data_IF_713266561629
#
_entry.id   IF_713266561629
#
_cell.length_a   1.000
_cell.length_b   1.000
_cell.length_c   1.000
_cell.angle_alpha   90.00
_cell.angle_beta   90.00
_cell.angle_gamma   90.00
#
_symmetry.space_group_name_H-M   'P 1'
#
loop_
_entity.id
_entity.type
_entity.pdbx_description
1 polymer ?
#
# COMPACT_ATOMS: atom_id res chain seq x y z
N UNK A 1 -6.84 -25.22 -20.62
CA UNK A 1 -7.82 -24.17 -21.66
C UNK A 1 -7.53 -22.95 -21.60
N UNK A 2 -6.99 -22.52 -22.77
CA UNK A 2 -6.60 -21.62 -23.17
C UNK A 2 -7.78 -20.23 -23.12
N UNK A 3 -9.17 -20.14 -23.27
CA UNK A 3 -10.11 -19.90 -23.20
C UNK A 3 -10.61 -19.27 -21.68
N UNK A 4 -10.09 -20.71 -20.49
CA UNK A 4 -10.73 -20.60 -19.13
C UNK A 4 -9.65 -19.57 -18.60
N UNK A 5 -8.18 -19.26 -18.96
CA UNK A 5 -7.33 -18.11 -18.53
C UNK A 5 -7.88 -17.22 -19.44
N UNK A 6 -7.83 -16.90 -20.29
CA UNK A 6 -8.10 -15.41 -20.89
C UNK A 6 -9.49 -14.95 -19.88
N UNK A 7 -10.61 -15.80 -19.75
CA UNK A 7 -11.79 -15.59 -18.98
C UNK A 7 -11.30 -14.46 -17.53
N UNK A 8 -10.18 -14.97 -17.06
CA UNK A 8 -9.73 -14.59 -15.90
C UNK A 8 -9.43 -12.87 -16.04
N UNK A 9 -9.08 -12.56 -17.30
CA UNK A 9 -8.92 -11.20 -17.39
C UNK A 9 -9.86 -10.27 -17.95
N UNK A 10 -11.41 -10.75 -18.20
CA UNK A 10 -12.08 -10.08 -18.77
C UNK A 10 -13.41 -10.50 -17.58
N UNK A 11 -14.40 -9.33 -17.47
CA UNK A 11 -15.79 -9.73 -16.78
C UNK A 11 -16.97 -9.55 -18.51
N UNK A 12 -17.82 -9.87 -18.48
CA UNK A 12 -18.78 -9.77 -19.05
C UNK A 12 -20.24 -9.17 -19.32
N UNK A 13 -20.43 -8.43 -20.05
CA UNK A 13 -21.80 -7.38 -19.87
C UNK A 13 -22.68 -7.58 -20.75
N UNK A 14 -24.00 -7.86 -20.59
CA UNK A 14 -25.16 -7.74 -21.11
C UNK A 14 -25.12 -5.91 -22.01
N UNK A 15 -25.44 -6.17 -23.07
CA UNK A 15 -25.73 -4.48 -23.99
C UNK A 15 -26.86 -4.74 -24.76
N UNK A 16 -27.21 -4.01 -25.19
CA UNK A 16 -28.56 -4.01 -25.66
C UNK A 16 -28.38 -3.48 -27.56
N UNK A 17 -28.41 -3.75 -28.45
CA UNK A 17 -28.89 -3.18 -29.59
C UNK A 17 -29.87 -2.84 -30.48
N UNK A 18 -30.37 -1.79 -31.20
CA UNK A 18 -31.66 -1.77 -31.94
C UNK A 18 -31.02 -2.30 -33.55
N UNK A 19 -31.76 -3.36 -33.58
CA UNK A 19 -31.69 -3.89 -34.96
C UNK A 19 -32.99 -3.49 -35.70
N UNK A 20 -32.74 -2.71 -36.60
CA UNK A 20 -33.97 -2.39 -38.16
C UNK A 20 -34.08 -3.61 -39.02
N UNK A 21 -35.04 -3.97 -38.65
CA UNK A 21 -35.51 -5.35 -39.82
C UNK A 21 -36.07 -4.73 -40.99
N UNK A 22 -35.57 -5.65 -42.24
CA UNK A 22 -36.34 -5.29 -43.82
C UNK A 22 -37.56 -4.66 -43.73
N UNK A 23 -38.37 -4.71 -42.65
CA UNK A 23 -40.15 -4.38 -42.99
C UNK A 23 -40.01 -2.69 -41.63
N UNK A 24 -38.78 -2.45 -41.69
CA UNK A 24 -38.97 -0.76 -41.57
C UNK A 24 -39.64 -1.27 -39.29
N UNK A 25 -39.14 -2.74 -38.92
CA UNK A 25 -39.38 -2.72 -36.97
C UNK A 25 -38.33 -2.59 -36.70
N UNK A 26 -37.77 -2.22 -35.84
CA UNK A 26 -36.67 -1.91 -34.72
C UNK A 26 -36.92 -2.96 -33.45
N UNK A 27 -36.07 -4.04 -33.66
CA UNK A 27 -35.67 -4.90 -32.71
C UNK A 27 -34.80 -4.77 -31.44
N UNK A 28 -35.72 -5.12 -30.77
CA UNK A 28 -33.90 -4.66 -29.30
C UNK A 28 -32.97 -6.26 -28.97
N UNK A 29 -32.08 -6.42 -29.68
CA UNK A 29 -31.08 -7.57 -29.61
C UNK A 29 -30.70 -7.47 -28.33
N UNK A 30 -30.30 -8.12 -27.49
CA UNK A 30 -29.11 -8.55 -26.30
C UNK A 30 -27.77 -9.36 -26.52
N UNK A 31 -26.56 -8.54 -27.04
CA UNK A 31 -25.63 -9.01 -26.77
C UNK A 31 -24.37 -9.19 -25.78
N UNK A 32 -23.47 -10.06 -25.70
CA UNK A 32 -22.52 -9.91 -24.42
C UNK A 32 -21.45 -9.71 -25.36
N UNK A 33 -21.14 -8.60 -24.59
CA UNK A 33 -19.40 -8.27 -24.56
C UNK A 33 -18.67 -8.63 -23.36
N UNK A 34 -17.22 -8.92 -23.94
CA UNK A 34 -16.01 -9.25 -23.32
C UNK A 34 -15.55 -8.13 -22.71
N UNK A 35 -15.07 -7.27 -21.64
CA UNK A 35 -14.92 -5.64 -21.24
C UNK A 35 -13.47 -6.72 -20.29
N UNK A 36 -12.64 -5.97 -20.13
CA UNK A 36 -10.80 -6.29 -19.57
C UNK A 36 -11.75 -5.97 -18.26
N UNK A 37 -11.12 -6.60 -16.95
CA UNK A 37 -11.27 -6.10 -15.69
C UNK A 37 -10.80 -5.32 -15.49
N UNK A 38 -11.01 -4.51 -15.07
CA UNK A 38 -10.91 -2.55 -14.09
C UNK A 38 -10.04 -2.79 -13.16
N UNK A 39 -10.31 -4.09 -12.55
CA UNK A 39 -10.08 -4.33 -10.71
C UNK A 39 -9.26 -5.38 -11.04
N UNK A 40 -7.70 -5.17 -10.87
CA UNK A 40 -6.74 -6.44 -10.74
C UNK A 40 -6.73 -7.29 -9.80
N UNK A 41 -7.15 -7.07 -8.69
CA UNK A 41 -7.87 -8.10 -7.50
C UNK A 41 -8.46 -9.09 -7.82
N UNK A 42 -9.29 -8.47 -8.63
CA UNK A 42 -10.49 -9.62 -9.47
C UNK A 42 -9.66 -11.06 -10.67
N UNK A 43 -8.78 -10.46 -10.79
CA UNK A 43 -8.28 -11.11 -12.05
C UNK A 43 -7.37 -12.20 -11.15
N UNK A 44 -6.54 -11.74 -10.05
CA UNK A 44 -5.71 -12.62 -9.35
C UNK A 44 -6.51 -13.59 -8.35
N UNK A 45 -7.88 -12.58 -7.72
CA UNK A 45 -9.09 -14.13 -7.46
C UNK A 45 -9.41 -15.10 -8.40
N UNK A 46 -9.61 -14.94 -9.36
CA UNK A 46 -9.86 -15.21 -10.71
C UNK A 46 -9.20 -16.62 -11.13
N UNK A 47 -7.74 -16.03 -10.93
CA UNK A 47 -6.55 -16.69 -11.16
C UNK A 47 -6.45 -18.22 -10.15
N UNK A 48 -6.77 -17.47 -8.86
CA UNK A 48 -6.44 -18.10 -7.39
C UNK A 48 -7.66 -19.66 -7.35
N UNK A 49 -8.84 -19.14 -7.93
CA UNK A 49 -10.01 -19.95 -7.88
C UNK A 49 -9.94 -20.96 -8.99
N UNK A 50 -10.00 -20.78 -10.15
CA UNK A 50 -9.72 -21.18 -11.15
C UNK A 50 -8.80 -22.46 -11.64
N UNK A 51 -7.91 -21.91 -11.17
CA UNK A 51 -6.27 -22.64 -11.43
C UNK A 51 -5.20 -23.03 -10.18
N UNK A 52 -5.60 -22.68 -8.79
CA UNK A 52 -5.30 -22.73 -7.37
C UNK A 52 -3.76 -22.02 -7.36
N UNK A 53 -3.57 -20.83 -8.10
CA UNK A 53 -2.32 -19.83 -8.62
C UNK A 53 -2.47 -18.96 -7.42
N UNK A 54 -1.47 -18.75 -6.61
CA UNK A 54 -1.72 -17.95 -5.77
C UNK A 54 -0.45 -17.12 -5.67
N UNK A 55 -0.67 -15.96 -6.59
CA UNK A 55 0.56 -15.25 -6.49
C UNK A 55 0.92 -14.40 -5.68
N UNK A 56 2.11 -14.18 -5.70
CA UNK A 56 2.83 -13.25 -4.48
C UNK A 56 2.81 -12.11 -4.72
N UNK A 57 2.92 -10.73 -4.04
CA UNK A 57 3.39 -9.49 -4.33
C UNK A 57 4.06 -8.90 -5.61
N UNK A 58 4.90 -9.38 -5.59
CA UNK A 58 6.36 -9.86 -6.01
C UNK A 58 5.67 -9.76 -7.92
N UNK A 59 5.44 -11.03 -7.81
CA UNK A 59 4.73 -11.88 -8.86
C UNK A 59 3.45 -11.23 -9.25
N UNK A 60 2.87 -10.60 -8.90
CA UNK A 60 1.36 -9.94 -9.43
C UNK A 60 2.24 -8.14 -9.68
N UNK A 61 2.93 -7.50 -9.17
CA UNK A 61 3.63 -6.32 -9.17
C UNK A 61 4.43 -6.59 -11.29
N UNK A 62 4.91 -8.04 -11.20
CA UNK A 62 5.91 -8.32 -12.19
C UNK A 62 5.05 -8.55 -13.44
N UNK A 63 3.57 -9.23 -12.91
CA UNK A 63 2.60 -9.62 -14.22
C UNK A 63 1.89 -8.39 -14.65
N UNK A 64 1.72 -7.20 -13.88
CA UNK A 64 1.47 -5.78 -13.98
C UNK A 64 2.07 -4.58 -15.24
N UNK A 65 3.70 -5.11 -14.54
CA UNK A 65 4.50 -4.31 -15.55
C UNK A 65 4.36 -5.02 -17.09
N UNK A 66 4.81 -6.57 -17.12
CA UNK A 66 4.15 -6.87 -18.27
C UNK A 66 3.40 -6.83 -19.13
N UNK A 67 1.70 -7.15 -18.42
CA UNK A 67 0.54 -6.16 -19.18
C UNK A 67 0.78 -4.68 -19.13
N UNK A 68 1.24 -4.07 -18.50
CA UNK A 68 1.47 -2.56 -18.89
C UNK A 68 1.86 -2.54 -19.83
N UNK A 69 3.54 -3.02 -20.14
CA UNK A 69 3.91 -3.05 -21.60
C UNK A 69 3.31 -3.31 -22.47
N UNK A 70 2.39 -5.00 -22.49
CA UNK A 70 1.33 -5.26 -23.39
C UNK A 70 1.12 -4.01 -23.73
N UNK A 71 -0.08 -3.40 -23.14
CA UNK A 71 -0.97 -2.56 -23.46
C UNK A 71 -0.49 -0.80 -24.11
N UNK A 72 0.84 -0.83 -23.46
CA UNK A 72 0.65 0.55 -23.98
C UNK A 72 2.04 1.06 -24.53
N UNK A 73 3.14 -0.10 -24.93
CA UNK A 73 4.25 -0.48 -24.92
C UNK A 73 5.20 0.34 -24.61
N UNK A 74 4.94 0.66 -23.35
CA UNK A 74 6.10 1.39 -21.82
C UNK A 74 6.21 0.29 -21.12
N UNK A 75 7.32 0.70 -19.94
CA UNK A 75 7.35 0.10 -18.56
C UNK A 75 5.92 0.85 -17.53
N UNK A 76 5.42 0.04 -17.16
CA UNK A 76 4.32 0.46 -15.93
C UNK A 76 4.61 1.48 -15.47
N UNK A 77 4.86 2.65 -14.99
CA UNK A 77 5.41 3.87 -14.28
C UNK A 77 5.32 3.53 -13.24
N UNK A 78 6.85 3.76 -12.59
CA UNK A 78 7.64 3.50 -11.22
C UNK A 78 6.99 4.38 -10.19
N UNK A 79 6.20 5.32 -10.62
CA UNK A 79 5.84 6.19 -10.02
C UNK A 79 4.06 6.16 -10.35
N UNK A 80 3.21 6.34 -9.57
CA UNK A 80 1.90 6.75 -9.37
C UNK A 80 1.16 6.77 -10.23
N UNK A 81 0.92 6.83 -11.09
CA UNK A 81 -0.57 7.33 -11.86
C UNK A 81 -1.43 6.30 -12.30
N UNK A 82 -1.35 5.06 -12.46
CA UNK A 82 -2.20 3.99 -12.36
C UNK A 82 -2.46 2.82 -11.41
N UNK A 83 -1.77 2.92 -10.61
CA UNK A 83 -1.73 2.24 -9.37
C UNK A 83 -2.92 2.37 -8.50
N UNK A 84 -3.32 3.88 -8.46
CA UNK A 84 -4.59 4.13 -7.87
C UNK A 84 -5.95 3.93 -8.54
N UNK A 85 -5.60 3.28 -9.86
CA UNK A 85 -6.75 2.39 -10.27
C UNK A 85 -7.20 1.04 -9.71
N UNK A 86 -5.94 0.50 -8.68
CA UNK A 86 -6.30 -0.82 -8.50
C UNK A 86 -7.07 -0.60 -7.20
N UNK A 87 -8.19 -0.22 -7.57
CA UNK A 87 -9.36 0.31 -6.08
C UNK A 87 -9.53 -0.91 -5.14
N UNK A 88 -9.06 0.03 -3.86
CA UNK A 88 -9.24 -0.68 -2.98
C UNK A 88 -8.34 -2.19 -2.25
N UNK A 89 -6.82 -2.24 -2.36
CA UNK A 89 -6.81 -3.44 -1.95
C UNK A 89 -6.83 -3.83 -0.41
N UNK A 90 -8.12 -4.17 -0.34
CA UNK A 90 -8.61 -4.57 0.86
C UNK A 90 -7.92 -5.62 1.16
N UNK A 91 -6.70 -5.72 2.21
CA UNK A 91 -5.81 -6.06 2.52
C UNK A 91 -6.23 -7.97 3.11
N UNK A 92 -7.09 -8.35 2.66
CA UNK A 92 -7.69 -9.46 2.93
C UNK A 92 -6.93 -10.74 2.07
N UNK A 93 -6.07 -10.56 0.94
CA UNK A 93 -4.74 -11.65 0.25
C UNK A 93 -3.69 -11.65 1.32
N UNK A 94 -3.56 -12.88 1.47
CA UNK A 94 -2.00 -12.92 2.65
C UNK A 94 -1.04 -12.39 2.47
N UNK A 95 -1.21 -11.30 3.27
CA UNK A 95 -0.17 -10.67 4.03
C UNK A 95 0.49 -12.02 4.05
N UNK A 96 2.30 -11.70 3.57
CA UNK A 96 3.30 -13.03 4.62
C UNK A 96 3.47 -12.49 5.86
N UNK A 97 2.64 -13.89 6.26
CA UNK A 97 2.18 -14.01 7.99
C UNK A 97 4.12 -14.09 8.57
N UNK A 98 4.52 -12.64 8.26
CA UNK A 98 5.78 -12.83 9.33
C UNK A 98 6.11 -13.11 10.69
N UNK A 99 6.34 -13.84 11.24
CA UNK A 99 5.87 -14.57 12.39
C UNK A 99 6.43 -12.83 13.84
N UNK A 100 5.72 -12.13 13.86
CA UNK A 100 5.31 -11.06 14.37
C UNK A 100 4.82 -11.63 16.22
N UNK A 101 6.36 -11.01 16.74
CA UNK A 101 5.81 -11.17 18.18
C UNK A 101 4.49 -10.91 18.47
N UNK A 102 3.18 -11.43 18.61
CA UNK A 102 2.12 -11.39 19.13
C UNK A 102 1.91 -10.95 20.21
N UNK A 103 2.78 -9.45 20.27
CA UNK A 103 2.59 -8.78 21.52
C UNK A 103 1.44 -6.87 21.92
N UNK A 104 0.17 -7.47 21.67
CA UNK A 104 -0.54 -6.31 21.70
C UNK A 104 -1.13 -5.65 20.83
N UNK A 105 -1.38 -4.04 20.80
CA UNK A 105 -1.57 -2.85 19.95
C UNK A 105 -0.86 -2.64 19.19
N UNK A 106 0.30 -3.15 19.55
CA UNK A 106 1.75 -3.00 18.94
C UNK A 106 1.61 -3.95 16.99
N UNK A 107 1.54 -5.14 17.55
CA UNK A 107 1.31 -5.98 16.55
C UNK A 107 0.20 -5.55 15.67
N UNK A 108 -0.87 -5.31 15.89
CA UNK A 108 -1.86 -4.21 15.10
C UNK A 108 -0.97 -3.39 13.76
N UNK A 109 -0.47 -2.24 14.33
CA UNK A 109 0.07 -1.20 13.87
C UNK A 109 1.17 -1.57 12.98
N UNK A 110 1.71 -2.74 13.25
CA UNK A 110 2.95 -3.16 12.24
C UNK A 110 1.91 -3.83 11.27
N UNK A 111 1.14 -4.98 11.27
CA UNK A 111 0.59 -5.54 10.44
C UNK A 111 -0.27 -4.49 9.42
N UNK A 112 -0.65 -3.22 10.24
CA UNK A 112 -1.39 -2.08 9.72
C UNK A 112 -0.34 -1.98 8.01
N UNK A 113 0.75 -1.01 8.69
CA UNK A 113 2.35 -0.99 7.88
C UNK A 113 2.31 -1.64 6.96
N UNK A 114 2.70 -2.41 6.96
CA UNK A 114 2.75 -4.07 6.53
C UNK A 114 1.87 -3.92 5.31
N UNK A 115 0.72 -4.22 5.34
CA UNK A 115 -0.78 -3.99 4.43
C UNK A 115 -0.11 -2.74 3.33
N UNK A 116 0.48 -1.99 3.61
CA UNK A 116 0.64 -1.00 2.93
C UNK A 116 2.09 -1.21 2.09
N UNK A 117 2.76 -2.18 2.24
CA UNK A 117 4.13 -2.37 1.30
C UNK A 117 4.32 -2.49 0.03
N UNK A 118 4.77 -1.57 -0.68
CA UNK A 118 5.20 -1.18 -1.92
C UNK A 118 4.03 0.31 -2.35
N UNK A 119 3.33 0.31 -1.25
CA UNK A 119 2.50 2.00 -1.61
C UNK A 119 3.38 2.45 -2.18
N UNK A 120 3.59 4.12 -3.25
CA UNK A 120 3.82 4.58 -3.54
C UNK A 120 4.52 5.97 -2.53
N UNK A 121 5.57 6.15 -2.78
CA UNK A 121 5.90 7.39 -1.70
C UNK A 121 5.90 9.01 -2.66
N UNK A 122 4.77 9.90 -1.49
CA UNK A 122 5.09 10.90 -2.47
C UNK A 122 4.10 12.11 -1.49
N UNK A 123 5.20 13.13 -0.86
CA UNK A 123 4.76 14.01 -0.28
C UNK A 123 3.62 15.06 -0.59
N UNK A 124 3.64 15.43 -1.88
CA UNK A 124 2.81 16.00 -2.77
C UNK A 124 1.14 15.39 -2.63
N UNK A 125 1.07 14.41 -3.04
CA UNK A 125 0.08 13.86 -3.27
C UNK A 125 -0.53 12.92 -2.14
N UNK A 126 0.22 12.65 -0.60
CA UNK A 126 0.30 12.15 0.26
C UNK A 126 -2.04 11.69 0.95
N UNK A 127 -2.13 10.87 1.34
CA UNK A 127 -3.19 10.81 1.30
C UNK A 127 -4.39 10.64 0.26
N UNK A 128 -4.01 11.04 -0.80
CA UNK A 128 -4.82 10.65 -2.31
C UNK A 128 -4.19 9.26 -2.47
N UNK A 129 -5.49 8.44 -2.95
CA UNK A 129 -5.53 7.17 -3.48
C UNK A 129 -4.27 6.14 -2.63
N UNK A 130 -3.68 5.87 -2.88
CA UNK A 130 -2.58 4.48 -2.04
C UNK A 130 -1.09 5.64 -1.77
N UNK A 131 -1.12 7.09 -2.01
CA UNK A 131 -0.05 8.04 -2.08
C UNK A 131 0.47 8.20 -0.35
N UNK A 132 1.78 7.51 -0.21
CA UNK A 132 2.31 7.73 1.32
C UNK A 132 3.55 8.61 1.16
N UNK A 133 3.54 9.11 2.09
CA UNK A 133 5.03 9.97 2.72
C UNK A 133 5.48 9.05 4.42
N UNK A 134 6.15 9.14 4.62
CA UNK A 134 6.85 8.71 6.03
C UNK A 134 5.95 8.93 7.47
N UNK A 135 4.96 10.16 7.43
CA UNK A 135 4.75 10.69 8.69
C UNK A 135 3.44 10.49 8.23
N UNK A 136 2.85 10.05 6.97
CA UNK A 136 1.47 10.36 6.60
C UNK A 136 1.35 8.52 6.84
N UNK A 137 2.02 7.53 6.47
CA UNK A 137 2.02 5.82 6.55
C UNK A 137 1.89 6.08 8.13
N UNK A 138 2.81 6.55 9.20
CA UNK A 138 2.33 6.53 11.34
C UNK A 138 1.05 6.80 11.08
N UNK A 139 0.10 8.35 10.71
CA UNK A 139 -0.53 8.54 10.65
C UNK A 139 -1.75 8.12 10.35
N UNK A 140 -1.84 7.55 9.38
CA UNK A 140 -2.77 5.78 8.95
C UNK A 140 -3.32 5.11 9.66
N UNK A 141 -1.77 4.36 10.07
CA UNK A 141 -2.04 3.21 10.96
C UNK A 141 -2.58 3.54 12.27
N UNK A 142 -2.10 4.81 13.06
CA UNK A 142 -2.33 5.03 14.45
C UNK A 142 -3.68 5.26 14.28
N UNK A 143 -4.50 6.26 13.13
CA UNK A 143 -5.76 6.38 13.22
C UNK A 143 -6.08 5.69 13.15
N UNK A 144 -6.27 4.10 12.95
CA UNK A 144 -7.16 2.94 12.61
C UNK A 144 -7.51 2.39 13.70
N UNK A 145 -6.78 2.75 14.78
CA UNK A 145 -7.10 2.17 16.24
C UNK A 145 -7.65 3.76 16.70
N UNK A 146 -7.69 4.53 16.49
CA UNK A 146 -8.84 5.74 17.67
C UNK A 146 -7.58 6.63 17.68
N UNK A 147 -6.50 6.89 17.25
CA UNK A 147 -5.13 7.48 17.88
C UNK A 147 -4.91 8.43 16.54
N UNK A 148 -4.58 9.82 17.22
CA UNK A 148 -4.27 10.91 16.19
C UNK A 148 -3.32 11.36 16.69
N UNK A 149 -2.22 10.94 15.52
CA UNK A 149 -0.65 11.61 15.34
C UNK A 149 -0.70 13.02 14.60
N UNK A 150 0.11 13.75 14.86
CA UNK A 150 0.32 15.27 13.89
C UNK A 150 1.04 14.84 12.31
N UNK A 151 0.64 15.93 11.55
CA UNK A 151 0.84 15.19 9.73
C UNK A 151 2.07 15.72 9.78
N UNK A 152 3.43 15.75 10.10
CA UNK A 152 4.58 16.14 10.07
C UNK A 152 5.32 14.95 11.08
N UNK A 153 6.79 14.22 10.17
CA UNK A 153 7.48 13.44 11.29
C UNK A 153 8.26 14.55 12.65
N UNK A 154 8.33 15.37 12.36
CA UNK A 154 8.90 16.71 13.15
C UNK A 154 7.97 17.05 14.36
N UNK A 155 6.60 17.30 13.80
CA UNK A 155 5.53 17.04 15.31
C UNK A 155 4.87 15.91 15.91
N UNK A 156 4.96 15.17 15.18
CA UNK A 156 4.81 13.67 15.51
C UNK A 156 5.77 13.43 16.69
N UNK A 157 6.95 13.16 16.41
CA UNK A 157 8.45 13.45 17.48
C UNK A 157 8.19 14.55 18.31
N UNK A 158 7.73 15.89 18.06
CA UNK A 158 7.44 16.88 19.03
C UNK A 158 6.26 16.39 20.03
N UNK A 159 5.29 15.79 19.48
CA UNK A 159 3.91 15.33 20.52
C UNK A 159 4.24 13.97 21.27
N UNK A 160 5.46 13.03 20.92
CA UNK A 160 5.88 11.87 21.87
C UNK A 160 6.83 12.86 22.78
N UNK A 161 7.02 13.80 22.48
CA UNK A 161 8.15 14.72 24.07
C UNK A 161 7.10 15.15 24.60
N UNK A 162 6.26 16.06 24.39
CA UNK A 162 5.08 16.87 24.86
C UNK A 162 4.22 16.58 26.19
N UNK A 163 3.91 14.79 25.07
CA UNK A 163 2.87 13.80 26.20
C UNK A 163 3.83 12.97 26.83
N UNK A 164 4.90 12.98 27.06
CA UNK A 164 5.95 11.53 27.60
C UNK A 164 5.55 10.20 27.32
N UNK A 165 5.51 10.35 25.72
CA UNK A 165 5.28 9.23 25.16
C UNK A 165 6.97 8.88 24.38
N UNK A 166 7.93 9.12 25.16
CA UNK A 166 8.98 8.53 24.70
C UNK A 166 9.47 7.15 25.05
N UNK A 167 10.56 7.01 24.72
CA UNK A 167 10.77 5.44 24.88
C UNK A 167 12.39 5.61 24.64
N UNK A 168 13.58 4.63 25.60
CA UNK A 168 14.28 4.50 25.62
C UNK A 168 14.51 3.47 23.92
N UNK A 169 15.48 3.72 23.22
CA UNK A 169 16.00 2.22 22.18
C UNK A 169 15.97 0.86 22.49
N UNK A 170 16.73 0.52 24.05
CA UNK A 170 16.45 -0.66 24.75
C UNK A 170 15.04 -1.31 24.72
N UNK A 171 14.89 -0.18 25.18
CA UNK A 171 12.97 -0.84 25.11
C UNK A 171 11.70 -0.87 24.33
N UNK A 172 12.62 -0.43 22.81
CA UNK A 172 11.40 -0.49 21.60
C UNK A 172 10.59 -1.94 21.18
N UNK A 173 9.21 -1.39 21.27
CA UNK A 173 8.37 -2.49 21.24
C UNK A 173 8.07 -2.42 19.61
N UNK A 174 7.27 -3.49 18.97
CA UNK A 174 6.64 -3.72 17.79
C UNK A 174 5.53 -2.61 18.19
N UNK A 175 5.80 -1.62 16.85
CA UNK A 175 4.59 -0.49 16.85
C UNK A 175 5.10 0.81 17.26
N UNK A 176 6.17 0.94 17.98
CA UNK A 176 6.91 2.11 18.05
C UNK A 176 7.69 2.42 17.26
N UNK A 177 7.42 4.18 16.97
CA UNK A 177 7.79 4.75 16.15
C UNK A 177 9.09 5.56 16.35
N UNK A 178 10.02 5.19 15.10
CA UNK A 178 11.70 5.54 15.56
C UNK A 178 11.61 6.92 14.39
N UNK A 179 12.22 8.14 14.74
CA UNK A 179 12.87 9.18 14.25
C UNK A 179 13.59 9.58 13.49
N UNK A 180 14.30 9.95 12.63
CA UNK A 180 15.54 10.52 12.31
C UNK A 180 15.83 11.75 12.03
N UNK A 181 17.40 12.28 12.28
CA UNK A 181 17.66 13.67 11.47
C UNK A 181 18.69 13.45 10.84
N UNK A 182 18.81 13.51 9.04
CA UNK A 182 19.17 12.98 8.90
C UNK A 182 20.18 14.75 7.94
N UNK A 183 19.54 15.96 8.18
CA UNK A 183 20.61 16.92 7.75
C UNK A 183 19.43 17.95 8.98
N UNK A 184 19.93 18.90 8.91
CA UNK A 184 19.75 20.17 9.62
C UNK A 184 18.52 20.71 8.75
N UNK A 185 17.58 21.09 9.29
CA UNK A 185 15.81 21.46 8.70
C UNK A 185 15.19 22.88 8.88
N UNK A 186 15.60 23.13 10.11
CA UNK A 186 15.13 24.29 11.16
C UNK A 186 13.43 23.71 11.75
N UNK A 187 13.28 22.56 11.98
CA UNK A 187 12.25 21.83 12.61
C UNK A 187 12.57 20.87 14.02
N UNK A 188 11.71 20.57 14.53
CA UNK A 188 11.70 20.11 15.59
C UNK A 188 13.00 19.04 15.72
N UNK A 189 14.06 18.86 16.71
CA UNK A 189 15.18 17.84 16.63
C UNK A 189 15.62 17.57 15.11
N UNK A 190 15.63 18.57 14.22
CA UNK A 190 15.68 18.37 12.84
C UNK A 190 15.43 16.96 12.40
N UNK A 191 14.19 16.41 12.39
CA UNK A 191 13.44 15.62 12.33
C UNK A 191 13.18 15.45 10.76
N UNK A 192 13.60 14.98 10.23
CA UNK A 192 13.41 14.54 8.17
C UNK A 192 12.57 12.99 7.97
N UNK A 193 12.49 12.21 9.05
CA UNK A 193 11.95 10.90 8.21
C UNK A 193 11.48 10.20 9.72
N UNK A 194 10.09 9.15 9.66
CA UNK A 194 9.80 8.45 10.79
C UNK A 194 9.59 6.85 10.16
N UNK A 195 9.45 6.07 11.05
CA UNK A 195 9.30 5.15 10.61
C UNK A 195 8.34 3.90 11.71
N UNK A 196 7.98 2.83 11.78
CA UNK A 196 7.28 1.83 12.51
C UNK A 196 8.44 1.05 12.77
N UNK A 197 9.13 0.75 14.13
CA UNK A 197 9.56 -0.47 14.69
C UNK A 197 8.93 -1.32 14.35
N UNK A 198 8.76 -2.76 13.66
CA UNK A 198 8.51 -4.01 13.32
C UNK A 198 8.77 -5.22 14.58
N UNK A 199 9.76 -4.92 14.88
CA UNK A 199 10.48 -5.69 16.12
C UNK A 199 11.79 -6.62 15.14
N UNK A 200 12.58 -6.75 16.14
CA UNK A 200 13.39 -8.14 15.66
C UNK A 200 15.10 -6.94 15.04
N UNK A 201 14.29 -5.97 15.20
CA UNK A 201 15.95 -4.87 14.57
C UNK A 201 14.95 -4.60 13.25
N UNK A 202 13.83 -4.64 12.88
CA UNK A 202 13.23 -4.58 11.63
C UNK A 202 12.47 -3.17 11.79
N UNK A 203 11.79 -2.39 10.52
CA UNK A 203 11.40 -0.87 10.42
C UNK A 203 10.70 -1.27 9.13
N UNK A 204 8.94 -0.67 9.22
CA UNK A 204 8.59 -0.63 8.07
C UNK A 204 8.32 1.08 7.71
N UNK A 205 8.29 1.77 7.14
CA UNK A 205 8.62 3.47 7.14
C UNK A 205 8.37 3.09 5.13
N UNK A 206 7.79 4.40 5.30
CA UNK A 206 7.50 4.78 3.69
C UNK A 206 9.34 5.68 3.08
N UNK A 207 9.77 5.05 2.34
CA UNK A 207 10.91 5.20 1.70
C UNK A 207 11.22 6.46 0.72
N UNK A 208 11.72 7.80 0.98
CA UNK A 208 11.91 8.61 -0.18
C UNK A 208 12.66 7.78 -1.28
N UNK A 209 13.64 7.54 -0.81
CA UNK A 209 14.48 7.17 -1.67
C UNK A 209 14.55 5.53 -2.71
N UNK A 210 13.31 5.04 -1.90
CA UNK A 210 12.54 4.07 -2.48
C UNK A 210 11.62 4.02 -3.47
N UNK A 211 11.26 5.18 -3.22
CA UNK A 211 9.93 5.67 -3.52
C UNK A 211 8.57 5.06 -3.29
N UNK A 212 8.79 4.16 -2.08
CA UNK A 212 7.73 3.14 -1.65
C UNK A 212 8.08 2.93 -0.07
N UNK A 213 6.21 2.41 0.10
CA UNK A 213 6.97 1.58 1.92
C UNK A 213 7.67 0.38 1.34
N UNK A 214 8.77 -0.19 2.19
CA UNK A 214 9.14 -0.63 2.20
C UNK A 214 9.34 -1.59 4.02
N UNK A 215 9.73 -2.75 3.63
CA UNK A 215 9.66 -3.41 5.52
C UNK A 215 11.40 -3.56 5.11
N UNK A 216 12.60 -3.29 6.44
CA UNK A 216 13.89 -3.39 5.85
C UNK A 216 14.50 -3.52 7.64
N UNK A 217 15.64 -4.01 7.71
CA UNK A 217 15.92 -3.48 8.92
C UNK A 217 16.40 -2.01 9.38
N UNK A 218 16.10 -2.28 10.60
CA UNK A 218 16.45 -0.80 10.94
C UNK A 218 18.20 0.32 11.13
N UNK A 219 17.99 1.38 10.14
CA UNK A 219 19.19 2.01 9.46
C UNK A 219 19.50 2.74 10.06
N UNK A 220 20.87 3.13 9.54
CA UNK A 220 21.03 4.45 9.94
C UNK A 220 21.24 5.02 11.58
N UNK A 221 21.65 4.13 12.28
CA UNK A 221 21.57 4.32 13.63
C UNK A 221 21.98 5.65 14.67
N UNK A 222 23.23 6.01 13.42
CA UNK A 222 23.79 7.51 14.03
C UNK A 222 22.56 8.68 13.62
N UNK A 223 21.59 8.48 13.18
CA UNK A 223 21.11 9.58 12.67
C UNK A 223 19.41 9.30 13.87
N UNK A 224 19.24 8.24 14.44
CA UNK A 224 18.30 8.16 15.14
C UNK A 224 18.62 9.37 16.26
N UNK A 225 17.24 9.83 16.35
CA UNK A 225 17.17 11.07 17.23
C UNK A 225 15.86 10.75 18.29
N UNK A 226 14.67 9.99 18.34
CA UNK A 226 13.58 9.67 19.34
C UNK A 226 13.66 8.81 18.78
N UNK A 227 12.70 7.93 19.91
CA UNK A 227 11.91 6.65 19.88
C UNK A 227 10.79 7.44 20.73
N UNK A 228 9.44 6.67 20.34
CA UNK A 228 8.16 7.04 20.84
C UNK A 228 6.87 5.78 20.51
N UNK A 229 6.11 5.46 21.98
CA UNK A 229 4.97 4.92 21.75
C UNK A 229 3.99 5.45 22.00
N UNK A 230 2.99 5.93 20.95
CA UNK A 230 1.64 6.64 20.86
C UNK A 230 0.45 6.04 21.37
N UNK A 231 -0.26 6.72 22.71
CA UNK A 231 -1.54 6.10 22.98
C UNK A 231 -2.33 6.73 22.68
#
# INVERSE_FOLDING_TARGET
DYKKFADCFVDYEERTQNIEQEDGTVTLEKYTVAVAIGDKTKIFQKLASDYGVTATYEQQSNAVNVWYVAKYDTAAPTEGDEFSDWGGWNGAGDIPVYDLPANGNGSDIVQLALSRLGHPYSQALRGTGNYVDCSYLTLWCYRQIGISLPGTAAEQGRYMVEHNLTVAKESLQPGDLVFWSHKPNGRYMNITHVGIYAGDGMVVDASYSKGKVVYRPLFDNDKQVLYGRPQ
#
